data_IF_895428718570
#
_entry.id   IF_895428718570
#
_cell.length_a   1.000
_cell.length_b   1.000
_cell.length_c   1.000
_cell.angle_alpha   90.00
_cell.angle_beta   90.00
_cell.angle_gamma   90.00
#
_symmetry.space_group_name_H-M   'P 1'
#
loop_
_entity.id
_entity.type
_entity.pdbx_description
1 polymer ?
#
# COMPACT_ATOMS: atom_id res chain seq x y z
N UNK A 1 -4.36 -2.20 -20.60
CA UNK A 1 -5.59 -2.33 -20.59
C UNK A 1 -6.37 -0.95 -19.69
N UNK A 2 -8.12 -0.74 -20.07
CA UNK A 2 -8.27 0.33 -19.22
C UNK A 2 -8.43 -0.06 -17.80
N UNK A 3 -8.70 0.23 -16.76
CA UNK A 3 -9.13 0.63 -15.61
C UNK A 3 -10.43 -1.02 -15.46
N UNK A 4 -10.47 -1.37 -14.42
CA UNK A 4 -11.10 -2.50 -14.24
C UNK A 4 -12.05 -1.67 -12.83
N UNK A 5 -13.85 -1.17 -13.42
CA UNK A 5 -14.38 -0.03 -13.13
C UNK A 5 -15.56 -1.37 -11.56
N UNK A 6 -14.97 -2.76 -11.71
CA UNK A 6 -15.63 -3.42 -10.75
C UNK A 6 -15.15 -3.56 -9.69
N UNK A 7 -14.03 -3.38 -9.77
CA UNK A 7 -13.18 -2.96 -8.14
C UNK A 7 -13.72 -1.79 -7.34
N UNK A 8 -13.96 -1.74 -6.61
CA UNK A 8 -14.13 -0.45 -5.41
C UNK A 8 -13.58 -0.19 -4.25
N UNK A 9 -12.60 -1.09 -3.81
CA UNK A 9 -12.29 -1.27 -2.52
C UNK A 9 -10.92 -2.26 -3.02
N UNK A 10 -9.27 -2.11 -2.46
CA UNK A 10 -8.34 -2.78 -2.17
C UNK A 10 -7.90 -2.93 -1.26
N UNK A 11 -7.18 -4.13 -0.69
CA UNK A 11 -6.67 -4.48 0.42
C UNK A 11 -5.05 -4.03 0.65
N UNK A 12 -4.22 -3.58 0.74
CA UNK A 12 -3.13 -3.64 0.97
C UNK A 12 -2.45 -4.34 2.35
N UNK A 13 -1.32 -5.12 1.79
CA UNK A 13 -0.43 -6.00 2.68
C UNK A 13 0.98 -5.15 3.07
N UNK A 14 1.22 -4.64 4.23
CA UNK A 14 2.46 -4.08 4.47
C UNK A 14 3.54 -5.23 4.62
N UNK A 15 4.93 -4.81 5.11
CA UNK A 15 6.01 -5.60 4.87
C UNK A 15 5.86 -5.91 6.60
N UNK A 16 5.21 -5.29 7.38
CA UNK A 16 5.32 -5.31 8.79
C UNK A 16 7.18 -4.44 8.65
N UNK A 17 7.82 -5.20 10.34
CA UNK A 17 8.59 -4.25 10.86
C UNK A 17 10.05 -4.38 10.25
N UNK A 18 11.06 -3.79 9.65
CA UNK A 18 12.38 -3.83 9.26
C UNK A 18 13.01 -5.03 9.56
N UNK A 19 13.41 -5.23 8.61
CA UNK A 19 14.56 -6.72 8.87
C UNK A 19 15.10 -6.59 7.58
N UNK A 20 16.56 -7.46 7.95
CA UNK A 20 17.70 -7.41 6.94
C UNK A 20 16.92 -7.93 5.78
N UNK A 21 16.94 -7.56 4.31
CA UNK A 21 16.57 -8.14 2.92
C UNK A 21 15.17 -7.67 2.65
N UNK A 22 14.53 -7.10 3.72
CA UNK A 22 13.41 -6.90 3.78
C UNK A 22 13.02 -4.95 4.86
N UNK A 23 13.31 -4.00 3.83
CA UNK A 23 13.60 -2.75 4.67
C UNK A 23 12.61 -1.60 4.19
N UNK A 24 13.24 -0.13 4.10
CA UNK A 24 12.19 0.85 4.06
C UNK A 24 11.36 0.62 2.36
N UNK A 25 12.57 0.14 1.05
CA UNK A 25 11.60 -0.11 0.08
C UNK A 25 10.42 -0.51 0.21
N UNK A 26 9.56 -1.35 0.99
CA UNK A 26 8.16 -1.74 0.88
C UNK A 26 7.40 -0.44 1.33
N UNK A 27 8.21 0.57 2.74
CA UNK A 27 6.98 1.65 3.08
C UNK A 27 7.08 2.75 1.73
N UNK A 28 8.16 2.52 1.00
CA UNK A 28 8.10 3.58 -0.02
C UNK A 28 7.54 3.25 -1.68
N UNK A 29 7.15 1.96 -1.55
CA UNK A 29 6.39 0.98 -2.55
C UNK A 29 4.92 0.96 -1.82
N UNK A 30 4.86 0.90 -1.03
CA UNK A 30 3.38 0.73 -0.48
C UNK A 30 2.77 2.13 -0.56
N UNK A 31 3.71 3.06 -0.30
CA UNK A 31 3.19 4.44 0.00
C UNK A 31 2.60 5.01 -1.70
N UNK A 32 3.65 4.73 -2.60
CA UNK A 32 3.18 5.08 -3.99
C UNK A 32 1.83 4.34 -4.36
N UNK A 33 1.89 3.14 -4.03
CA UNK A 33 1.00 1.97 -4.44
C UNK A 33 -0.46 2.31 -3.65
N UNK A 34 -0.86 2.87 -2.66
CA UNK A 34 -2.07 3.79 -2.02
C UNK A 34 -2.28 4.54 -2.37
N UNK A 35 -1.04 6.11 -3.04
CA UNK A 35 -1.69 7.43 -3.42
C UNK A 35 -2.10 7.13 -4.92
N UNK A 36 -1.48 5.92 -5.61
CA UNK A 36 -2.16 5.55 -7.09
C UNK A 36 -3.40 5.08 -7.57
N UNK A 37 -4.02 4.27 -6.36
CA UNK A 37 -4.87 3.91 -6.19
C UNK A 37 -5.70 4.80 -5.67
N UNK A 38 -5.55 5.23 -4.56
CA UNK A 38 -6.43 6.39 -4.52
C UNK A 38 -7.06 7.71 -5.74
N UNK A 39 -5.87 7.79 -6.15
CA UNK A 39 -6.14 8.72 -7.08
C UNK A 39 -7.19 8.04 -8.22
N UNK A 40 -7.03 7.01 -8.08
CA UNK A 40 -7.61 6.14 -8.96
C UNK A 40 -9.58 6.13 -8.51
N UNK A 41 -9.63 6.89 -7.45
CA UNK A 41 -11.19 6.88 -6.74
C UNK A 41 -11.41 4.86 -6.25
N UNK A 42 -10.42 4.86 -6.25
CA UNK A 42 -10.39 3.43 -5.35
C UNK A 42 -10.29 3.54 -4.17
N UNK A 43 -11.01 2.66 -2.92
CA UNK A 43 -10.86 2.87 -1.33
C UNK A 43 -9.77 1.94 -0.96
N UNK A 44 -8.71 2.11 -0.41
CA UNK A 44 -7.41 1.49 0.10
C UNK A 44 -7.85 1.39 1.48
N UNK A 45 -7.63 0.09 1.85
CA UNK A 45 -7.63 -0.30 3.14
C UNK A 45 -6.03 -0.94 3.28
N UNK A 46 -5.71 -0.69 4.43
CA UNK A 46 -4.31 -1.33 4.42
C UNK A 46 -4.12 -2.10 6.06
N UNK A 47 -3.33 -3.05 6.11
CA UNK A 47 -2.71 -3.27 7.04
C UNK A 47 -1.31 -3.80 6.96
N UNK A 48 -0.77 -3.07 8.18
CA UNK A 48 0.82 -2.99 8.34
C UNK A 48 1.17 -2.63 10.19
N UNK A 49 1.58 -3.92 10.70
CA UNK A 49 2.13 -4.23 12.14
C UNK A 49 3.28 -3.21 12.25
N UNK A 50 4.20 -2.44 11.19
CA UNK A 50 4.94 -1.38 11.52
C UNK A 50 4.87 -0.31 11.71
N UNK A 51 4.61 0.48 12.61
CA UNK A 51 4.15 1.98 13.50
C UNK A 51 4.88 3.08 12.75
N UNK A 52 6.33 3.03 12.33
CA UNK A 52 7.05 3.84 11.92
C UNK A 52 7.37 3.78 10.52
N UNK A 53 6.31 3.49 9.73
CA UNK A 53 6.16 4.16 8.21
C UNK A 53 5.58 4.99 7.55
N UNK A 54 5.43 5.42 6.66
CA UNK A 54 4.90 6.90 5.92
C UNK A 54 2.90 6.26 5.15
N UNK A 55 3.68 4.69 4.98
CA UNK A 55 2.02 4.10 4.50
C UNK A 55 1.06 3.92 5.61
N UNK A 56 1.43 3.89 7.11
CA UNK A 56 0.47 3.55 7.98
C UNK A 56 -0.16 4.74 9.00
#
# INVERSE_FOLDING_TARGET
MPKDISIKSVLIIGSGPIVIGQACEFDYAGSQSARSIREEGIEVILINSNPATIMT
#
